data_IF_233923598362
#
_entry.id   IF_233923598362
#
_cell.length_a   1.000
_cell.length_b   1.000
_cell.length_c   1.000
_cell.angle_alpha   90.00
_cell.angle_beta   90.00
_cell.angle_gamma   90.00
#
_symmetry.space_group_name_H-M   'P 1'
#
loop_
_entity.id
_entity.type
_entity.pdbx_description
1 polymer ?
#
# COMPACT_ATOMS: atom_id res chain seq x y z
N UNK A 1 -11.95 -5.46 20.20
CA UNK A 1 -12.98 -5.67 19.27
C UNK A 1 -12.62 -5.37 17.75
N UNK A 2 -13.52 -5.97 16.91
CA UNK A 2 -12.72 -6.45 15.47
C UNK A 2 -13.58 -4.68 14.88
N UNK A 3 -12.90 -4.27 14.05
CA UNK A 3 -13.10 -3.00 13.47
C UNK A 3 -14.10 -3.41 12.07
N UNK A 4 -13.06 -4.26 11.37
CA UNK A 4 -13.41 -4.94 10.22
C UNK A 4 -12.80 -6.28 9.73
N UNK A 5 -12.79 -6.76 8.85
CA UNK A 5 -11.85 -7.53 7.95
C UNK A 5 -11.48 -7.31 6.39
N UNK A 6 -10.63 -8.11 5.39
CA UNK A 6 -10.45 -8.24 4.31
C UNK A 6 -10.91 -9.70 3.82
N UNK A 7 -11.56 -9.75 2.92
CA UNK A 7 -11.36 -10.98 2.00
C UNK A 7 -10.46 -10.95 0.82
N UNK A 8 -9.40 -11.90 0.61
CA UNK A 8 -9.12 -11.98 -0.50
C UNK A 8 -9.03 -12.95 -1.42
N UNK A 9 -9.15 -12.89 -2.73
CA UNK A 9 -9.06 -14.31 -4.25
C UNK A 9 -8.33 -13.61 -5.18
N UNK A 10 -7.87 -14.51 -5.38
CA UNK A 10 -7.44 -14.57 -6.79
C UNK A 10 -8.11 -15.54 -8.05
N UNK A 11 -8.35 -14.31 -9.26
CA UNK A 11 -9.01 -15.08 -10.40
C UNK A 11 -8.31 -15.71 -11.15
N UNK A 12 -9.22 -16.23 -12.47
CA UNK A 12 -8.27 -16.95 -13.07
C UNK A 12 -7.37 -16.07 -14.20
N UNK A 13 -7.31 -15.35 -14.21
CA UNK A 13 -5.83 -14.07 -14.75
C UNK A 13 -5.06 -13.81 -13.86
N UNK A 14 -5.22 -14.25 -12.41
CA UNK A 14 -3.97 -13.77 -11.46
C UNK A 14 -4.41 -12.76 -10.95
N UNK A 15 -5.54 -11.88 -11.02
CA UNK A 15 -5.95 -10.77 -10.57
C UNK A 15 -6.13 -11.09 -8.66
N UNK A 16 -5.44 -10.40 -8.31
CA UNK A 16 -6.05 -10.79 -6.58
C UNK A 16 -7.31 -9.57 -6.13
N UNK A 17 -8.07 -10.08 -5.90
CA UNK A 17 -9.65 -8.77 -5.52
C UNK A 17 -10.07 -9.37 -4.69
N UNK A 18 -9.83 -8.27 -3.49
CA UNK A 18 -9.88 -7.82 -2.19
C UNK A 18 -10.85 -7.21 -1.64
N UNK A 19 -12.03 -7.40 -0.81
CA UNK A 19 -13.05 -6.89 -0.44
C UNK A 19 -12.93 -6.70 1.14
N UNK A 20 -13.05 -5.42 1.17
CA UNK A 20 -13.20 -4.94 3.06
C UNK A 20 -14.47 -4.67 3.13
N UNK A 21 -14.70 -4.74 4.77
CA UNK A 21 -16.15 -5.05 5.72
C UNK A 21 -15.64 -4.70 6.71
N UNK A 22 -16.89 -4.01 7.28
CA UNK A 22 -16.90 -3.40 8.29
C UNK A 22 -17.59 -4.94 9.66
N UNK A 23 -17.65 -4.64 10.83
CA UNK A 23 -17.53 -5.46 11.60
C UNK A 23 -18.67 -6.41 11.74
N UNK A 24 -19.73 -5.42 10.76
CA UNK A 24 -21.32 -6.01 10.79
C UNK A 24 -21.14 -7.06 9.56
N UNK A 25 -20.18 -6.88 8.81
CA UNK A 25 -19.99 -7.75 7.45
C UNK A 25 -20.31 -6.64 6.11
N UNK A 26 -20.82 -5.54 6.37
CA UNK A 26 -21.39 -4.67 5.08
C UNK A 26 -19.85 -4.42 4.28
N UNK A 27 -20.02 -4.50 3.06
CA UNK A 27 -18.91 -3.90 2.21
C UNK A 27 -18.94 -2.72 2.20
N UNK A 28 -17.41 -2.04 2.83
CA UNK A 28 -16.77 -0.49 2.45
C UNK A 28 -16.38 0.11 1.53
N UNK A 29 -15.70 -1.09 0.86
CA UNK A 29 -15.07 -0.79 -0.32
C UNK A 29 -14.01 -2.36 -0.46
N UNK A 30 -13.22 -2.06 -2.17
CA UNK A 30 -12.59 -2.91 -2.62
C UNK A 30 -11.41 -2.63 -3.24
N UNK A 31 -10.41 -3.41 -3.75
CA UNK A 31 -9.26 -3.21 -4.12
C UNK A 31 -9.13 -4.54 -4.77
N UNK A 32 -8.33 -4.24 -6.37
CA UNK A 32 -7.93 -5.34 -7.49
C UNK A 32 -6.74 -5.05 -7.61
N UNK A 33 -5.79 -5.99 -7.76
CA UNK A 33 -4.18 -5.46 -7.92
C UNK A 33 -3.91 -6.70 -9.23
N UNK A 34 -3.17 -6.09 -9.57
CA UNK A 34 -2.67 -6.95 -11.22
C UNK A 34 -1.23 -6.82 -10.93
N UNK A 35 -0.53 -7.95 -11.81
CA UNK A 35 0.83 -7.66 -11.81
C UNK A 35 1.39 -7.91 -13.68
N UNK A 36 1.79 -6.82 -14.62
CA UNK A 36 1.73 -7.03 -15.80
C UNK A 36 3.33 -7.99 -15.97
N UNK A 37 3.21 -8.11 -17.42
CA UNK A 37 4.76 -9.32 -17.34
C UNK A 37 5.65 -8.22 -17.15
N UNK A 38 5.87 -7.21 -16.73
CA UNK A 38 7.08 -6.37 -16.87
C UNK A 38 7.63 -6.53 -15.25
N UNK A 39 6.52 -7.06 -14.52
CA UNK A 39 6.50 -7.19 -13.33
C UNK A 39 6.12 -5.78 -12.39
N UNK A 40 5.43 -4.86 -13.14
CA UNK A 40 4.37 -3.80 -12.43
C UNK A 40 3.03 -4.12 -11.73
N UNK A 41 3.02 -4.02 -10.32
CA UNK A 41 1.78 -4.34 -9.85
C UNK A 41 0.72 -3.15 -10.09
N UNK A 42 -0.09 -2.82 -10.26
CA UNK A 42 -1.13 -1.98 -10.51
C UNK A 42 -2.46 -2.58 -9.12
N UNK A 43 -2.73 -1.11 -8.16
CA UNK A 43 -3.84 -1.71 -7.36
C UNK A 43 -5.14 -0.41 -7.56
N UNK A 44 -5.96 -1.20 -7.88
CA UNK A 44 -7.28 0.22 -8.16
C UNK A 44 -8.02 -0.23 -6.57
N UNK A 45 -8.49 0.89 -6.25
CA UNK A 45 -9.09 0.96 -4.65
C UNK A 45 -10.70 2.04 -4.79
N UNK A 46 -11.46 1.08 -4.88
CA UNK A 46 -13.11 1.78 -5.19
C UNK A 46 -14.05 1.57 -3.45
N UNK A 47 -14.75 2.31 -3.54
CA UNK A 47 -16.00 2.68 -2.85
C UNK A 47 -16.68 1.67 -2.70
N UNK A 48 -17.41 1.27 -1.56
CA UNK A 48 -18.65 0.65 -1.62
C UNK A 48 -19.79 0.83 -2.67
N UNK A 49 -19.58 1.70 -3.67
CA UNK A 49 -20.29 1.74 -4.76
C UNK A 49 -19.59 1.41 -5.87
N UNK A 50 -18.70 1.20 -6.19
CA UNK A 50 -17.95 0.69 -7.19
C UNK A 50 -16.60 1.68 -7.67
N UNK A 51 -17.38 3.41 -7.10
CA UNK A 51 -16.71 4.16 -7.57
C UNK A 51 -15.21 4.24 -7.22
N UNK A 52 -14.11 4.12 -8.29
CA UNK A 52 -12.43 4.51 -8.15
C UNK A 52 -12.07 5.50 -7.28
N UNK A 53 -11.13 5.02 -6.54
CA UNK A 53 -10.71 5.93 -5.26
C UNK A 53 -9.38 6.80 -5.46
N UNK A 54 -8.92 5.80 -5.85
CA UNK A 54 -7.36 5.94 -6.27
C UNK A 54 -6.66 4.58 -6.65
N UNK A 55 -5.89 5.00 -7.47
CA UNK A 55 -5.10 3.91 -7.79
C UNK A 55 -3.54 3.66 -7.12
N UNK A 56 -2.82 2.83 -7.37
CA UNK A 56 -1.19 2.61 -6.36
C UNK A 56 -0.55 2.05 -7.93
N UNK A 57 0.42 1.91 -8.41
CA UNK A 57 1.29 1.29 -9.26
C UNK A 57 3.15 1.22 -8.62
N UNK A 58 3.22 0.05 -8.63
CA UNK A 58 4.43 -0.58 -7.95
C UNK A 58 5.74 -1.22 -8.75
N UNK A 59 6.89 -1.11 -8.61
CA UNK A 59 7.68 -1.49 -9.62
C UNK A 59 8.96 -1.86 -8.84
N UNK A 60 9.70 -2.67 -9.02
CA UNK A 60 10.79 -3.25 -8.21
C UNK A 60 12.27 -3.22 -9.29
N UNK A 61 12.74 -2.67 -8.28
CA UNK A 61 13.90 -1.71 -9.24
C UNK A 61 15.19 -2.43 -9.42
N UNK A 62 16.24 -2.55 -10.34
CA UNK A 62 17.30 -3.39 -10.19
C UNK A 62 18.58 -3.74 -8.68
N UNK A 63 18.38 -2.79 -7.85
CA UNK A 63 18.28 -2.72 -6.66
C UNK A 63 17.37 -3.68 -5.44
N UNK A 64 16.37 -3.93 -5.86
CA UNK A 64 15.23 -4.75 -5.21
C UNK A 64 14.33 -3.84 -4.24
N UNK A 65 14.68 -2.42 -4.73
CA UNK A 65 13.65 -1.55 -4.28
C UNK A 65 12.58 -1.57 -4.16
N UNK A 66 11.56 -1.56 -3.83
CA UNK A 66 9.73 -1.58 -4.23
C UNK A 66 9.69 0.14 -4.24
N UNK A 67 9.42 0.65 -5.45
CA UNK A 67 8.72 2.36 -5.86
C UNK A 67 7.60 1.98 -5.81
N UNK A 68 6.62 2.89 -5.51
CA UNK A 68 5.07 2.98 -5.65
C UNK A 68 4.53 4.46 -6.03
N UNK A 69 4.03 4.79 -6.57
CA UNK A 69 3.45 6.29 -7.43
C UNK A 69 1.78 5.72 -6.79
N UNK A 70 1.27 7.01 -6.07
CA UNK A 70 -0.03 6.62 -5.62
C UNK A 70 -0.78 7.99 -6.44
N UNK A 71 -2.45 7.54 -6.72
CA UNK A 71 -2.61 8.59 -7.83
C UNK A 71 -4.54 8.56 -7.35
N UNK A 72 -4.89 10.25 -6.99
CA UNK A 72 -6.30 10.04 -6.95
C UNK A 72 -7.22 9.40 -7.59
N UNK A 73 -8.63 9.62 -7.81
CA UNK A 73 -9.39 8.80 -8.74
C UNK A 73 -9.88 9.93 -9.92
N UNK A 74 -8.88 10.87 -10.26
CA UNK A 74 -9.09 11.50 -11.78
C UNK A 74 -7.15 11.15 -12.40
N UNK A 75 -6.81 10.34 -11.55
CA UNK A 75 -5.38 9.92 -12.28
C UNK A 75 -4.10 11.02 -11.90
N UNK A 76 -4.35 12.19 -11.20
CA UNK A 76 -3.49 12.77 -10.63
C UNK A 76 -1.87 12.41 -9.46
N UNK A 77 -1.23 12.22 -9.48
CA UNK A 77 -0.27 12.09 -8.86
C UNK A 77 -0.62 12.69 -7.21
N UNK A 78 -0.49 11.96 -6.39
CA UNK A 78 -0.52 12.45 -4.76
C UNK A 78 0.21 12.08 -3.79
N UNK A 79 1.51 11.16 -4.52
CA UNK A 79 2.65 11.14 -3.49
C UNK A 79 3.40 9.79 -4.15
N UNK A 80 4.38 9.60 -3.60
CA UNK A 80 5.25 8.23 -3.57
C UNK A 80 5.89 7.38 -2.66
N UNK A 81 6.10 6.24 -2.69
CA UNK A 81 6.72 5.84 -1.16
C UNK A 81 7.65 4.83 -2.00
N UNK A 82 8.85 4.47 -1.63
CA UNK A 82 10.20 3.50 -1.96
C UNK A 82 10.49 2.78 -0.45
N UNK A 83 9.87 1.44 -1.12
CA UNK A 83 10.82 0.43 0.36
C UNK A 83 11.87 -0.11 -0.03
N UNK A 84 12.88 -0.59 0.93
CA UNK A 84 14.03 -0.95 0.86
C UNK A 84 13.67 -1.98 1.98
N UNK A 85 14.81 -3.18 1.62
CA UNK A 85 14.66 -4.38 2.86
C UNK A 85 16.43 -4.33 3.14
N UNK A 86 17.22 -4.23 4.40
CA UNK A 86 18.57 -4.44 4.26
C UNK A 86 19.01 -6.12 4.92
N UNK A 87 19.74 -6.08 4.46
CA UNK A 87 20.69 -7.50 5.00
C UNK A 87 20.00 -8.22 5.85
N UNK A 88 19.94 -7.37 7.59
CA UNK A 88 18.92 -7.81 8.19
C UNK A 88 18.09 -8.42 8.38
N UNK A 89 16.72 -8.03 7.42
CA UNK A 89 15.31 -8.11 7.50
C UNK A 89 14.87 -7.16 7.67
N UNK A 90 15.35 -5.87 7.78
CA UNK A 90 14.80 -4.64 8.34
C UNK A 90 14.07 -3.91 7.05
N UNK A 91 12.61 -3.88 6.86
CA UNK A 91 12.58 -3.41 5.74
C UNK A 91 11.87 -1.38 6.22
N UNK A 92 12.29 -0.73 5.41
CA UNK A 92 11.83 0.64 5.42
C UNK A 92 11.16 1.13 4.37
N UNK A 93 10.20 1.88 4.85
CA UNK A 93 9.37 2.81 3.38
C UNK A 93 9.64 4.15 3.87
N UNK A 94 9.94 4.90 2.56
CA UNK A 94 9.59 6.40 2.55
C UNK A 94 9.17 6.70 1.90
N UNK A 95 7.84 7.96 2.46
CA UNK A 95 6.68 8.65 1.98
C UNK A 95 6.98 9.65 1.25
N UNK A 96 7.20 10.29 -0.05
CA UNK A 96 7.11 11.69 -0.46
C UNK A 96 5.99 12.02 -0.79
N UNK A 97 5.18 13.38 -1.08
CA UNK A 97 4.68 13.92 -1.47
C UNK A 97 4.85 13.97 -3.37
N UNK A 98 3.82 15.02 -3.48
CA UNK A 98 3.55 15.31 -4.75
C UNK A 98 5.13 16.10 -5.34
N UNK A 99 5.63 16.85 -4.61
CA UNK A 99 6.63 17.82 -4.60
C UNK A 99 8.44 16.80 -4.35
N UNK A 100 8.18 15.99 -4.26
CA UNK A 100 9.34 14.64 -3.78
C UNK A 100 9.74 15.14 -2.44
N UNK A 101 9.05 15.69 -1.72
CA UNK A 101 9.38 16.24 0.23
C UNK A 101 9.52 14.89 0.78
N UNK A 102 10.18 14.38 1.68
CA UNK A 102 9.57 13.56 2.68
C UNK A 102 8.65 13.89 4.11
N UNK A 103 7.36 12.84 3.89
CA UNK A 103 6.53 13.50 5.00
C UNK A 103 6.85 12.38 5.87
N UNK A 104 6.71 11.29 5.46
CA UNK A 104 7.62 10.30 7.06
C UNK A 104 7.71 9.11 6.53
N UNK A 105 8.13 8.25 7.42
CA UNK A 105 8.93 7.29 7.15
C UNK A 105 8.18 5.52 8.07
N UNK A 106 8.14 4.53 7.41
CA UNK A 106 7.81 3.24 8.10
C UNK A 106 9.05 2.39 8.54
N UNK A 107 9.39 1.91 9.67
CA UNK A 107 10.58 0.75 9.53
C UNK A 107 9.84 -0.46 10.54
N UNK A 108 9.69 -1.55 9.67
CA UNK A 108 9.40 -2.52 10.10
C UNK A 108 10.66 -3.60 10.44
N UNK A 109 11.00 -4.59 11.37
CA UNK A 109 11.48 -5.69 11.73
C UNK A 109 10.73 -6.76 12.31
N UNK A 110 11.45 -8.17 11.79
CA UNK A 110 10.94 -9.17 12.35
C UNK A 110 11.93 -9.87 13.33
N UNK A 111 11.72 -9.93 14.60
CA UNK A 111 12.48 -10.80 15.50
C UNK A 111 12.35 -12.09 14.98
N UNK A 112 13.78 -12.61 16.11
CA UNK A 112 13.89 -14.28 15.67
C UNK A 112 12.71 -15.03 16.03
N UNK A 113 11.69 -14.24 16.36
CA UNK A 113 10.36 -15.27 17.13
C UNK A 113 9.17 -15.29 16.21
N UNK A 114 9.62 -14.70 14.99
CA UNK A 114 8.38 -13.74 14.04
C UNK A 114 7.52 -12.92 14.90
N UNK A 115 7.72 -12.20 15.58
CA UNK A 115 7.01 -11.16 15.71
C UNK A 115 7.34 -9.86 14.83
N UNK A 116 6.37 -8.91 14.59
CA UNK A 116 7.05 -7.86 13.72
C UNK A 116 6.20 -6.42 14.38
N UNK A 117 7.84 -6.04 14.45
CA UNK A 117 7.79 -4.83 14.91
C UNK A 117 7.29 -3.46 13.86
N UNK A 118 6.67 -2.70 13.99
CA UNK A 118 6.84 -1.46 13.12
C UNK A 118 6.73 -0.02 13.84
N UNK A 119 7.71 0.44 13.08
CA UNK A 119 7.86 2.08 13.96
C UNK A 119 7.33 3.28 12.64
N UNK A 120 6.70 4.05 13.08
CA UNK A 120 6.05 5.21 12.14
C UNK A 120 6.30 6.32 12.54
N UNK A 121 6.91 6.94 11.69
CA UNK A 121 7.41 8.58 11.54
C UNK A 121 6.63 9.96 10.96
N UNK A 122 6.45 10.66 11.14
CA UNK A 122 6.00 11.70 10.05
C UNK A 122 7.14 12.98 10.38
N UNK A 123 7.21 13.43 9.43
CA UNK A 123 8.35 14.95 9.51
C UNK A 123 7.41 16.01 9.67
N UNK A 124 6.12 15.98 9.20
CA UNK A 124 5.71 17.04 9.84
C UNK A 124 4.02 16.67 10.79
N UNK A 125 4.01 17.17 11.83
CA UNK A 125 3.37 17.02 12.86
C UNK A 125 1.51 17.25 12.08
N UNK A 126 1.48 17.61 10.94
CA UNK A 126 -0.13 17.85 10.48
C UNK A 126 -0.05 17.15 9.28
N UNK A 127 0.85 16.07 9.01
CA UNK A 127 0.71 15.22 7.72
C UNK A 127 0.21 14.06 8.44
N UNK A 128 -1.11 13.36 7.90
CA UNK A 128 -1.37 11.83 8.04
C UNK A 128 -0.22 11.02 7.44
N UNK A 129 -0.04 9.94 7.50
CA UNK A 129 1.21 9.02 7.17
C UNK A 129 -0.10 8.17 6.24
N UNK A 130 -0.15 7.50 5.23
CA UNK A 130 -0.94 6.56 4.68
C UNK A 130 -0.75 5.31 4.76
N UNK A 131 -1.61 4.89 5.78
CA UNK A 131 -1.02 3.33 5.34
C UNK A 131 -1.92 2.77 5.26
N UNK A 132 -1.49 1.53 3.96
CA UNK A 132 -2.62 0.57 2.92
C UNK A 132 -2.64 -0.92 3.33
#
# INVERSE_FOLDING_TARGET
NTTGYSNSSVDYWGHENTTLKDAYGNTIGSATTSTDYLGNTTTTYKDKYGNTMGTSVSNIDYMGNTNTTYRDSYGNNTGTSTTSTDFLGTTTTNYKDVYGNLVGSSTSNTDMFGNKNTTQKSTNNNTQIWTW
#
